data_IF_427787352946
#
_entry.id   IF_427787352946
#
_cell.length_a   1.000
_cell.length_b   1.000
_cell.length_c   1.000
_cell.angle_alpha   90.00
_cell.angle_beta   90.00
_cell.angle_gamma   90.00
#
_symmetry.space_group_name_H-M   'P 1'
#
loop_
_entity.id
_entity.type
_entity.pdbx_description
1 polymer ?
#
# COMPACT_ATOMS: atom_id res chain seq x y z
N UNK A 1 -24.70 5.80 -32.07
CA UNK A 1 -23.16 5.18 -31.85
C UNK A 1 -22.23 6.47 -31.26
N UNK A 2 -22.54 6.29 -30.19
CA UNK A 2 -21.44 7.10 -29.40
C UNK A 2 -20.11 6.61 -29.28
N UNK A 3 -19.00 6.99 -29.76
CA UNK A 3 -17.43 6.28 -29.61
C UNK A 3 -17.08 6.89 -27.86
N UNK A 4 -17.01 5.31 -27.10
CA UNK A 4 -16.17 5.60 -26.03
C UNK A 4 -15.19 6.81 -26.09
N UNK A 5 -14.82 7.83 -24.64
CA UNK A 5 -13.76 8.86 -25.09
C UNK A 5 -13.11 8.06 -25.16
N UNK A 6 -11.98 8.27 -25.74
CA UNK A 6 -10.34 7.77 -25.78
C UNK A 6 -9.72 7.72 -24.36
N UNK A 7 -9.41 6.99 -23.86
CA UNK A 7 -8.12 7.47 -22.65
C UNK A 7 -7.17 8.00 -22.91
N UNK A 8 -7.46 9.38 -22.40
CA UNK A 8 -6.42 10.33 -22.24
C UNK A 8 -4.74 9.33 -21.94
N UNK A 9 -3.56 10.01 -21.93
CA UNK A 9 -2.19 9.67 -21.91
C UNK A 9 -2.46 9.85 -20.41
N UNK A 10 -2.74 10.95 -19.97
CA UNK A 10 -3.32 11.25 -18.87
C UNK A 10 -3.72 9.89 -17.49
N UNK A 11 -4.68 9.37 -18.10
CA UNK A 11 -5.74 8.60 -17.42
C UNK A 11 -4.59 7.50 -17.31
N UNK A 12 -4.04 6.80 -18.31
CA UNK A 12 -3.34 5.45 -18.41
C UNK A 12 -1.67 5.65 -17.41
N UNK A 13 -1.30 7.10 -16.96
CA UNK A 13 -0.14 7.45 -16.63
C UNK A 13 -0.68 7.28 -14.90
N UNK A 14 -2.39 8.00 -14.73
CA UNK A 14 -2.34 7.63 -13.48
C UNK A 14 -2.61 6.42 -12.93
N UNK A 15 -3.52 5.44 -13.76
CA UNK A 15 -3.43 4.21 -13.58
C UNK A 15 -1.89 3.58 -13.12
N UNK A 16 -1.09 3.96 -14.06
CA UNK A 16 -0.01 3.36 -13.63
C UNK A 16 1.09 3.77 -12.91
N UNK A 17 0.58 5.12 -11.77
CA UNK A 17 1.30 5.65 -10.73
C UNK A 17 0.45 4.82 -9.71
N UNK A 18 -0.94 4.15 -9.73
CA UNK A 18 -1.76 3.90 -8.47
C UNK A 18 -1.24 2.34 -8.52
N UNK A 19 -1.12 1.81 -9.61
CA UNK A 19 -0.26 0.57 -9.45
C UNK A 19 1.17 0.34 -8.97
N UNK A 20 1.88 1.33 -9.49
CA UNK A 20 3.15 1.64 -8.58
C UNK A 20 3.39 1.51 -7.00
N UNK A 21 1.88 2.87 -6.81
CA UNK A 21 1.97 2.89 -5.19
C UNK A 21 1.54 1.98 -4.43
N UNK A 22 0.08 1.10 -5.11
CA UNK A 22 -0.16 0.11 -4.29
C UNK A 22 1.09 -0.64 -3.94
N UNK A 23 1.92 -1.41 -5.24
CA UNK A 23 2.89 -2.00 -4.76
C UNK A 23 3.96 -1.83 -4.39
N UNK A 24 4.63 -0.32 -3.68
CA UNK A 24 4.98 0.32 -2.92
C UNK A 24 4.85 -0.19 -1.47
N UNK A 25 3.42 0.25 -1.36
CA UNK A 25 3.02 0.39 0.07
C UNK A 25 2.88 -1.11 0.50
N UNK A 26 3.34 -2.06 -0.65
CA UNK A 26 3.03 -3.63 -0.12
C UNK A 26 4.90 -4.30 -0.12
N UNK A 27 5.57 -3.12 -0.59
CA UNK A 27 7.04 -3.69 -1.26
C UNK A 27 7.67 -2.95 0.01
N UNK A 28 7.52 -2.17 0.97
CA UNK A 28 8.87 -1.38 1.72
C UNK A 28 8.07 -2.47 2.48
N UNK A 29 9.19 -2.65 3.68
CA UNK A 29 8.98 -3.45 5.01
C UNK A 29 8.23 -2.86 5.78
N UNK A 30 7.20 -3.29 6.43
CA UNK A 30 6.37 -2.80 7.26
C UNK A 30 6.99 -1.65 8.06
N UNK A 31 7.97 -2.25 9.08
CA UNK A 31 8.79 -1.50 10.16
C UNK A 31 9.36 0.06 9.28
N UNK A 32 9.60 -0.04 8.11
CA UNK A 32 9.81 1.38 7.42
C UNK A 32 8.74 2.59 7.33
N UNK A 33 7.26 1.59 6.81
CA UNK A 33 6.40 2.64 7.00
C UNK A 33 5.77 2.96 8.11
N UNK A 34 6.26 2.93 9.54
CA UNK A 34 6.28 2.91 10.61
C UNK A 34 7.62 4.28 11.03
N UNK A 35 8.20 4.58 10.16
CA UNK A 35 9.47 5.08 10.35
C UNK A 35 10.71 4.21 11.52
N UNK A 36 10.33 2.90 11.54
CA UNK A 36 10.84 1.91 12.18
C UNK A 36 11.73 1.29 11.30
N UNK A 37 13.59 1.20 11.94
CA UNK A 37 14.63 0.14 10.99
C UNK A 37 14.24 -1.09 10.86
N UNK A 38 14.17 -1.32 9.73
CA UNK A 38 14.08 -2.45 8.84
C UNK A 38 14.19 -3.83 10.01
N UNK A 39 15.14 -3.76 10.59
CA UNK A 39 15.74 -4.98 11.54
C UNK A 39 14.39 -5.04 12.79
N UNK A 40 14.07 -3.79 13.31
CA UNK A 40 13.24 -3.83 14.22
C UNK A 40 12.40 -5.09 14.39
N UNK A 41 13.01 -5.61 15.67
CA UNK A 41 11.29 -7.14 15.68
C UNK A 41 9.83 -6.37 16.08
N UNK A 42 9.32 -6.69 15.09
CA UNK A 42 7.79 -6.44 15.51
C UNK A 42 7.02 -6.62 16.92
N UNK A 43 7.74 -7.38 17.44
CA UNK A 43 7.32 -8.01 19.34
C UNK A 43 7.76 -6.65 20.38
N UNK A 44 8.69 -5.82 19.52
CA UNK A 44 9.43 -4.93 20.20
C UNK A 44 8.76 -3.20 20.29
N UNK A 45 7.80 -3.24 18.91
CA UNK A 45 7.45 -2.41 19.06
C UNK A 45 6.19 -1.60 19.98
N UNK A 46 6.37 -0.49 20.29
CA UNK A 46 5.48 -0.05 21.74
C UNK A 46 4.20 0.32 20.92
N UNK A 47 3.92 0.07 19.69
CA UNK A 47 2.59 0.62 19.07
C UNK A 47 2.10 -0.97 19.07
N UNK A 48 1.05 -1.55 19.55
CA UNK A 48 0.10 -2.69 18.64
C UNK A 48 -0.63 -2.49 17.62
N UNK A 49 0.26 -3.75 17.13
CA UNK A 49 -0.15 -3.80 15.50
C UNK A 49 -2.09 -4.82 15.51
N UNK A 50 -2.46 -4.71 14.14
CA UNK A 50 -3.64 -5.51 13.70
C UNK A 50 -3.61 -6.07 12.55
N UNK A 51 -3.32 -7.11 12.55
CA UNK A 51 -3.93 -7.97 10.80
C UNK A 51 -5.02 -7.47 10.61
N UNK A 52 -5.19 -6.88 9.32
CA UNK A 52 -6.36 -6.86 8.54
C UNK A 52 -6.48 -7.40 7.32
N UNK A 53 -7.80 -7.44 6.37
CA UNK A 53 -7.32 -7.81 4.79
C UNK A 53 -8.25 -6.41 4.66
N UNK A 54 -7.05 -6.45 3.52
CA UNK A 54 -7.47 -5.11 2.43
C UNK A 54 -7.72 -6.04 0.97
N UNK A 55 -8.48 -6.16 -0.03
CA UNK A 55 -8.75 -6.60 -1.34
C UNK A 55 -7.79 -7.88 -1.12
N UNK A 56 -8.39 -8.75 -0.47
CA UNK A 56 -8.05 -10.40 -0.12
C UNK A 56 -6.49 -10.86 0.59
N UNK A 57 -5.98 -9.77 0.81
CA UNK A 57 -4.12 -9.64 0.99
C UNK A 57 -4.22 -9.17 2.28
N UNK A 58 -3.48 -9.70 3.21
CA UNK A 58 -3.28 -9.79 4.52
C UNK A 58 -2.92 -8.23 4.61
N UNK A 59 -2.80 -7.45 5.87
CA UNK A 59 -2.06 -6.21 5.78
C UNK A 59 -1.86 -6.31 7.22
N UNK A 60 -0.98 -5.31 7.65
CA UNK A 60 -0.39 -5.35 9.11
C UNK A 60 -0.95 -3.60 9.08
N UNK A 61 -1.74 -3.45 10.37
CA UNK A 61 -2.11 -1.52 10.84
C UNK A 61 -2.09 -1.19 12.39
N UNK A 62 -1.67 0.08 12.37
CA UNK A 62 -1.54 0.07 13.91
C UNK A 62 -2.85 -0.19 14.38
N UNK A 63 -3.28 -0.66 15.60
CA UNK A 63 -4.11 -0.61 16.15
C UNK A 63 -4.86 0.51 16.97
N UNK A 64 -5.86 1.07 16.83
CA UNK A 64 -6.56 2.14 17.45
C UNK A 64 -6.86 2.11 19.07
#
# INVERSE_FOLDING_TARGET
MTTPPVKSLIDDQLVEIESKLIMLGFGLPFNEVIGQPRERAVASLPQRLAATMKGGRIAVRVRP
#
